data_IF_207803289147
#
_entry.id   IF_207803289147
#
_cell.length_a   1.000
_cell.length_b   1.000
_cell.length_c   1.000
_cell.angle_alpha   90.00
_cell.angle_beta   90.00
_cell.angle_gamma   90.00
#
_symmetry.space_group_name_H-M   'P 1'
#
loop_
_entity.id
_entity.type
_entity.pdbx_description
1 polymer ?
#
# COMPACT_ATOMS: atom_id res chain seq x y z
N UNK A 1 -9.30 3.27 -17.10
CA UNK A 1 -8.57 4.57 -16.26
C UNK A 1 -8.57 4.20 -15.18
N UNK A 2 -7.57 5.41 -14.27
CA UNK A 2 -7.46 4.66 -12.57
C UNK A 2 -8.71 4.30 -12.17
N UNK A 3 -9.56 5.08 -11.92
CA UNK A 3 -11.30 4.91 -11.56
C UNK A 3 -11.37 3.84 -11.83
N UNK A 4 -11.47 2.87 -12.95
CA UNK A 4 -12.05 1.51 -13.38
C UNK A 4 -11.61 0.50 -12.88
N UNK A 5 -13.17 -0.26 -12.22
CA UNK A 5 -12.62 -1.81 -11.33
C UNK A 5 -11.44 -2.60 -12.22
N UNK A 6 -11.30 -2.73 -13.41
CA UNK A 6 -10.61 -3.61 -14.15
C UNK A 6 -9.31 -3.59 -13.87
N UNK A 7 -9.10 -1.95 -13.74
CA UNK A 7 -7.23 -1.35 -13.45
C UNK A 7 -7.07 -1.71 -12.33
N UNK A 8 -8.01 -1.57 -11.09
CA UNK A 8 -7.40 -1.79 -10.04
C UNK A 8 -7.70 -3.16 -9.74
N UNK A 9 -8.22 -4.10 -10.11
CA UNK A 9 -7.81 -5.46 -9.81
C UNK A 9 -6.98 -5.95 -10.58
N UNK A 10 -6.18 -5.55 -11.60
CA UNK A 10 -4.98 -5.86 -12.43
C UNK A 10 -3.53 -5.16 -11.68
N UNK A 11 -3.97 -4.09 -10.89
CA UNK A 11 -2.79 -3.77 -10.06
C UNK A 11 -2.76 -4.88 -8.86
N UNK A 12 -4.01 -5.36 -8.17
CA UNK A 12 -3.99 -6.11 -6.58
C UNK A 12 -3.23 -7.34 -7.52
N UNK A 13 -3.81 -8.05 -8.65
CA UNK A 13 -3.72 -9.15 -8.70
C UNK A 13 -1.50 -9.50 -9.41
N UNK A 14 -1.08 -8.51 -10.19
CA UNK A 14 -0.10 -8.48 -10.95
C UNK A 14 0.83 -7.91 -10.01
N UNK A 15 0.60 -7.07 -8.79
CA UNK A 15 1.71 -6.07 -8.00
C UNK A 15 1.54 -6.64 -6.57
N UNK A 16 0.27 -6.79 -6.25
CA UNK A 16 0.03 -6.73 -4.92
C UNK A 16 -0.39 -5.68 -4.63
N UNK A 17 -0.71 -4.67 -5.03
CA UNK A 17 -0.88 -3.23 -4.39
C UNK A 17 -2.66 -3.40 -4.19
N UNK A 18 -2.37 -2.79 -3.36
CA UNK A 18 -3.63 -2.07 -2.91
C UNK A 18 -4.31 -1.07 -3.75
N UNK A 19 -6.06 -1.20 -4.26
CA UNK A 19 -7.00 -0.35 -4.41
C UNK A 19 -7.22 0.73 -3.62
N UNK A 20 -7.70 2.12 -3.90
CA UNK A 20 -8.25 2.88 -3.57
C UNK A 20 -9.83 2.44 -3.62
N UNK A 21 -11.04 1.47 -4.24
CA UNK A 21 -11.45 1.56 -4.81
C UNK A 21 -12.50 0.21 -4.32
N UNK A 22 -13.46 -0.19 -3.51
CA UNK A 22 -13.62 -1.48 -2.83
C UNK A 22 -14.45 -2.23 -3.92
N UNK A 23 -14.91 -1.33 -4.98
CA UNK A 23 -15.46 -2.42 -6.39
C UNK A 23 -14.03 -3.23 -6.85
N UNK A 24 -12.85 -3.02 -6.77
CA UNK A 24 -11.92 -3.64 -7.22
C UNK A 24 -11.47 -4.49 -6.26
N UNK A 25 -11.89 -4.70 -4.99
CA UNK A 25 -11.18 -5.71 -4.47
C UNK A 25 -12.42 -6.88 -4.18
N UNK A 26 -13.60 -6.72 -4.43
CA UNK A 26 -14.97 -7.32 -4.75
C UNK A 26 -14.92 -7.77 -5.65
N UNK A 27 -13.87 -7.75 -7.35
CA UNK A 27 -13.68 -8.69 -8.24
C UNK A 27 -12.47 -9.54 -8.26
N UNK A 28 -11.94 -9.55 -7.09
CA UNK A 28 -10.37 -10.40 -6.36
C UNK A 28 -10.76 -11.58 -5.65
N UNK A 29 -10.79 -13.16 -5.86
CA UNK A 29 -11.01 -13.57 -5.18
C UNK A 29 -10.77 -13.69 -3.91
N UNK A 30 -11.07 -13.87 -2.61
CA UNK A 30 -10.52 -13.76 -1.26
C UNK A 30 -9.16 -14.66 -0.79
N UNK A 31 -9.06 -15.43 -1.49
CA UNK A 31 -8.43 -16.52 -1.72
C UNK A 31 -6.60 -16.11 -1.77
N UNK A 32 -6.57 -15.04 -2.76
CA UNK A 32 -5.84 -14.25 -3.71
C UNK A 32 -5.14 -13.35 -2.77
N UNK A 33 -6.93 -12.41 -2.46
CA UNK A 33 -6.36 -11.23 -1.20
C UNK A 33 -5.30 -11.56 0.16
N UNK A 34 -6.01 -12.88 0.60
CA UNK A 34 -5.38 -13.51 1.27
C UNK A 34 -3.64 -13.73 1.44
N UNK A 35 -3.79 -14.09 0.36
CA UNK A 35 -2.25 -14.74 -0.22
C UNK A 35 -1.49 -13.64 -0.12
N UNK A 36 -1.64 -12.10 -0.62
CA UNK A 36 -1.10 -10.87 -0.61
C UNK A 36 -1.31 -9.90 0.19
N UNK A 37 -1.56 -10.64 1.17
CA UNK A 37 -1.73 -9.90 2.88
C UNK A 37 -2.75 -8.55 2.59
N UNK A 38 -3.81 -8.48 1.70
CA UNK A 38 -4.30 -7.82 1.74
C UNK A 38 -6.10 -7.85 2.58
N UNK A 39 -6.54 -7.22 2.89
CA UNK A 39 -7.98 -6.96 3.57
C UNK A 39 -8.67 -7.22 2.32
N UNK A 40 -9.73 -7.86 2.54
CA UNK A 40 -11.06 -7.63 1.42
C UNK A 40 -11.86 -6.34 1.33
N UNK A 41 -11.38 -6.05 2.16
CA UNK A 41 -12.08 -4.49 2.98
C UNK A 41 -10.83 -2.89 2.74
N UNK A 42 -10.49 -2.30 1.72
CA UNK A 42 -10.04 -1.18 1.99
C UNK A 42 -10.16 -0.52 3.08
N UNK A 43 -11.16 -0.22 3.33
CA UNK A 43 -11.61 0.66 4.32
C UNK A 43 -10.63 -0.01 5.93
N UNK A 44 -10.33 -1.13 6.25
CA UNK A 44 -9.37 -1.57 6.97
C UNK A 44 -8.11 -1.32 6.85
N UNK A 45 -7.60 -1.25 5.68
CA UNK A 45 -6.05 -0.52 5.87
C UNK A 45 -5.84 1.28 5.94
N UNK A 46 -7.15 1.84 5.11
CA UNK A 46 -7.01 2.89 5.33
C UNK A 46 -7.62 3.25 7.01
N UNK A 47 -7.86 2.74 7.85
CA UNK A 47 -7.97 3.23 9.29
C UNK A 47 -6.89 2.85 9.75
N UNK A 48 -5.70 1.84 9.73
CA UNK A 48 -4.92 1.66 10.27
C UNK A 48 -3.25 1.95 9.75
N UNK A 49 -3.51 2.63 8.49
CA UNK A 49 -1.93 2.93 7.80
C UNK A 49 -1.74 4.06 8.07
N UNK A 50 0.00 4.34 8.45
CA UNK A 50 0.37 5.07 8.87
C UNK A 50 0.65 6.43 7.52
N UNK A 51 -0.11 7.45 8.24
CA UNK A 51 0.29 8.47 6.43
C UNK A 51 1.53 9.16 6.89
N UNK A 52 2.56 9.44 5.85
CA UNK A 52 3.94 10.27 6.39
C UNK A 52 3.22 11.88 6.32
N UNK A 53 3.24 12.42 6.99
CA UNK A 53 3.18 14.68 6.82
C UNK A 53 4.55 14.98 6.74
N UNK A 54 4.78 15.93 6.01
CA UNK A 54 6.25 16.62 6.26
C UNK A 54 6.49 16.91 7.21
N UNK A 55 8.51 15.66 7.42
CA UNK A 55 9.07 16.20 8.67
C UNK A 55 10.43 17.29 8.67
N UNK A 56 10.29 17.73 10.21
CA UNK A 56 10.89 18.47 10.24
C UNK A 56 12.31 18.49 10.50
N UNK A 57 12.30 17.02 11.03
CA UNK A 57 13.95 16.76 10.90
C UNK A 57 14.71 16.05 9.57
N UNK A 58 13.85 16.33 8.75
CA UNK A 58 14.33 15.22 7.73
C UNK A 58 15.56 15.09 7.19
N UNK A 59 16.74 16.13 7.57
CA UNK A 59 18.36 16.24 7.43
C UNK A 59 18.28 15.32 8.46
N UNK A 60 18.11 15.26 9.52
CA UNK A 60 18.66 14.47 10.64
C UNK A 60 18.34 13.17 10.58
N UNK A 61 17.26 12.28 9.46
CA UNK A 61 16.23 11.25 9.52
C UNK A 61 17.75 10.95 8.11
N UNK A 62 17.73 11.96 7.26
CA UNK A 62 18.41 11.59 6.04
C UNK A 62 20.25 11.15 6.49
N UNK A 63 20.51 11.44 7.67
CA UNK A 63 22.19 11.26 8.00
C UNK A 63 21.79 10.11 9.18
N UNK A 64 20.59 9.59 9.91
CA UNK A 64 20.89 8.20 10.36
C UNK A 64 20.38 7.27 9.22
N UNK A 65 19.78 7.38 7.80
CA UNK A 65 19.31 6.67 7.08
C UNK A 65 21.03 6.37 5.96
N UNK A 66 21.57 7.71 6.32
CA UNK A 66 22.89 7.10 5.39
C UNK A 66 23.78 6.32 6.44
N UNK A 67 23.78 6.39 7.58
CA UNK A 67 24.47 5.61 8.90
C UNK A 67 24.28 4.28 8.68
N UNK A 68 23.05 3.83 8.85
CA UNK A 68 22.47 2.13 8.87
C UNK A 68 22.63 1.59 7.40
N UNK A 69 22.85 2.50 6.18
CA UNK A 69 22.91 1.46 5.16
C UNK A 69 24.49 1.53 4.97
N UNK A 70 25.31 2.35 5.45
CA UNK A 70 27.06 2.24 5.48
C UNK A 70 27.33 1.27 6.92
N UNK A 71 26.31 0.49 6.59
CA UNK A 71 26.53 -0.92 8.38
C UNK A 71 26.53 -0.48 9.41
N UNK A 72 25.93 0.34 9.91
CA UNK A 72 26.17 0.91 11.23
C UNK A 72 27.36 1.89 11.59
#
# INVERSE_FOLDING_TARGET
SRLDADSGKYLIQAYGYGSSLSSAFATVPKAELEKLQLPSDPEVLLKTTIFTGPMKQNDDLAKMFEKVKAGG
#
